data_IF_709643921383
#
_entry.id   IF_709643921383
#
_cell.length_a   1.000
_cell.length_b   1.000
_cell.length_c   1.000
_cell.angle_alpha   90.00
_cell.angle_beta   90.00
_cell.angle_gamma   90.00
#
_symmetry.space_group_name_H-M   'P 1'
#
loop_
_entity.id
_entity.type
_entity.pdbx_description
1 polymer ?
#
# COMPACT_ATOMS: atom_id res chain seq x y z
N UNK A 1 -24.20 -8.93 18.07
CA UNK A 1 -25.24 -8.18 18.33
C UNK A 1 -25.38 -7.30 17.41
N UNK A 2 -26.01 -7.03 16.31
CA UNK A 2 -26.65 -5.92 15.27
C UNK A 2 -26.96 -4.95 15.83
N UNK A 3 -25.76 -3.82 15.83
CA UNK A 3 -26.57 -2.43 16.10
C UNK A 3 -26.75 -1.63 15.43
N UNK A 4 -28.38 -1.32 15.00
CA UNK A 4 -28.77 -1.08 14.09
C UNK A 4 -28.66 0.40 14.30
N UNK A 5 -28.43 1.08 13.72
CA UNK A 5 -28.33 2.43 13.51
C UNK A 5 -29.49 3.55 13.89
N UNK A 6 -29.88 3.01 15.05
CA UNK A 6 -30.92 3.86 16.12
C UNK A 6 -30.23 5.02 16.23
N UNK A 7 -31.08 5.80 16.31
CA UNK A 7 -30.60 7.69 16.56
C UNK A 7 -29.41 7.95 17.81
N UNK A 8 -28.37 8.14 17.03
CA UNK A 8 -26.97 8.30 17.94
C UNK A 8 -27.47 9.57 18.76
N UNK A 9 -28.15 9.78 19.91
CA UNK A 9 -27.97 11.46 20.40
C UNK A 9 -26.65 11.63 20.72
N UNK A 10 -26.08 12.98 19.98
CA UNK A 10 -24.94 13.31 20.24
C UNK A 10 -24.67 13.10 21.94
N UNK A 11 -25.41 13.61 22.68
CA UNK A 11 -25.74 13.60 24.40
C UNK A 11 -24.94 12.16 24.94
N UNK A 12 -24.91 11.16 23.97
CA UNK A 12 -24.67 9.52 24.47
C UNK A 12 -23.19 9.83 24.78
N UNK A 13 -22.47 10.57 23.60
CA UNK A 13 -21.34 10.77 23.83
C UNK A 13 -20.54 11.69 24.42
N UNK A 14 -21.44 12.06 25.55
CA UNK A 14 -20.65 13.13 26.48
C UNK A 14 -20.84 12.17 27.69
N UNK A 15 -21.48 11.24 27.44
CA UNK A 15 -21.82 9.94 29.05
C UNK A 15 -20.40 9.24 28.96
N UNK A 16 -19.91 8.81 27.69
CA UNK A 16 -19.07 8.11 27.24
C UNK A 16 -16.90 8.40 28.02
N UNK A 17 -17.07 7.77 29.15
CA UNK A 17 -15.40 7.71 30.07
C UNK A 17 -14.28 7.13 29.05
N UNK A 18 -13.23 7.36 29.68
CA UNK A 18 -11.77 7.30 29.10
C UNK A 18 -12.07 5.59 29.62
N UNK A 19 -12.06 5.59 30.36
CA UNK A 19 -12.49 3.63 30.56
C UNK A 19 -13.23 3.06 30.03
N UNK A 20 -14.35 3.72 29.47
CA UNK A 20 -15.10 2.87 28.54
C UNK A 20 -14.27 2.63 27.19
N UNK A 21 -13.69 3.60 26.71
CA UNK A 21 -12.70 3.53 25.47
C UNK A 21 -11.95 2.55 25.78
N UNK A 22 -11.08 2.86 26.81
CA UNK A 22 -10.11 1.36 27.80
C UNK A 22 -10.68 0.10 26.91
N UNK A 23 -11.67 -0.32 28.07
CA UNK A 23 -12.42 -1.37 27.98
C UNK A 23 -12.70 -1.89 26.36
N UNK A 24 -12.89 -1.18 25.61
CA UNK A 24 -13.55 -1.26 24.32
C UNK A 24 -11.89 -1.61 23.18
N UNK A 25 -10.88 -1.18 23.63
CA UNK A 25 -9.87 -1.09 23.00
C UNK A 25 -9.06 -2.37 23.77
N UNK A 26 -9.43 -2.84 24.67
CA UNK A 26 -9.08 -4.25 24.94
C UNK A 26 -9.68 -5.20 24.78
N UNK A 27 -11.00 -5.39 24.09
CA UNK A 27 -12.23 -6.17 23.14
C UNK A 27 -11.55 -6.57 22.26
N UNK A 28 -11.24 -5.03 21.46
CA UNK A 28 -10.11 -5.34 20.04
C UNK A 28 -9.36 -5.57 19.93
N UNK A 29 -8.52 -6.31 20.93
CA UNK A 29 -7.23 -6.96 20.62
C UNK A 29 -7.68 -8.27 20.38
N UNK A 30 -8.67 -9.21 20.94
CA UNK A 30 -9.15 -10.34 20.62
C UNK A 30 -10.98 -10.26 20.53
N UNK A 31 -11.86 -10.24 19.53
CA UNK A 31 -12.73 -10.14 19.73
C UNK A 31 -13.76 -11.45 18.70
N UNK A 32 -14.76 -11.62 18.26
CA UNK A 32 -15.89 -12.72 18.16
C UNK A 32 -16.28 -11.78 16.75
N UNK A 33 -16.55 -12.36 15.32
CA UNK A 33 -16.65 -11.73 14.44
C UNK A 33 -17.65 -12.82 13.93
N UNK A 34 -19.01 -12.72 14.04
CA UNK A 34 -19.39 -14.01 13.88
C UNK A 34 -18.96 -15.45 14.83
N UNK A 35 -18.92 -16.32 13.56
CA UNK A 35 -17.55 -17.65 13.64
C UNK A 35 -16.28 -17.81 13.75
N UNK A 36 -15.67 -16.36 13.52
CA UNK A 36 -14.16 -16.02 13.09
C UNK A 36 -14.18 -15.09 14.65
N UNK A 37 -12.62 -16.05 14.91
CA UNK A 37 -12.00 -14.49 16.11
C UNK A 37 -11.12 -13.79 15.34
N UNK A 38 -11.30 -12.60 15.56
CA UNK A 38 -10.47 -11.46 14.72
C UNK A 38 -9.19 -10.91 16.03
N UNK A 39 -8.28 -10.84 15.40
CA UNK A 39 -7.33 -10.38 16.59
C UNK A 39 -6.83 -8.84 15.61
N UNK A 40 -6.13 -8.00 16.50
CA UNK A 40 -5.79 -6.77 16.23
C UNK A 40 -4.51 -6.64 16.79
N UNK A 41 -3.24 -6.16 16.30
CA UNK A 41 -2.23 -6.20 17.05
C UNK A 41 -1.86 -4.47 17.08
N UNK A 42 -0.73 -4.19 17.53
CA UNK A 42 -0.43 -2.74 17.65
C UNK A 42 -0.68 -1.76 16.87
N UNK A 43 -0.26 -2.28 15.28
CA UNK A 43 -0.70 -1.04 14.27
C UNK A 43 -1.88 -1.10 14.37
N UNK A 44 -2.74 -1.93 14.17
CA UNK A 44 -4.10 -2.21 14.15
C UNK A 44 -5.18 -1.45 15.21
N UNK A 45 -4.87 -1.21 16.35
CA UNK A 45 -5.30 -0.95 17.84
C UNK A 45 -4.51 0.92 17.39
N UNK A 46 -3.49 0.88 17.34
CA UNK A 46 -3.33 2.58 16.78
C UNK A 46 -3.99 2.94 15.75
N UNK A 47 -4.72 2.33 14.55
CA UNK A 47 -5.40 2.84 13.59
C UNK A 47 -6.65 3.10 14.29
N UNK A 48 -7.06 2.20 14.84
CA UNK A 48 -9.10 2.36 15.61
C UNK A 48 -8.50 3.20 16.55
N UNK A 49 -7.83 3.87 17.58
CA UNK A 49 -7.16 4.44 18.59
C UNK A 49 -6.96 5.97 17.79
N UNK A 50 -7.02 6.06 16.82
CA UNK A 50 -6.63 7.26 15.62
C UNK A 50 -7.97 7.81 15.08
N UNK A 51 -8.55 7.07 14.56
CA UNK A 51 -9.89 7.11 14.49
C UNK A 51 -10.89 8.04 15.11
N UNK A 52 -11.13 7.15 16.25
CA UNK A 52 -11.56 7.77 17.82
C UNK A 52 -11.58 9.10 17.71
N UNK A 53 -10.36 9.15 18.11
CA UNK A 53 -9.80 10.46 18.38
C UNK A 53 -9.85 11.35 17.33
N UNK A 54 -9.60 11.10 15.93
CA UNK A 54 -10.13 12.15 15.16
C UNK A 54 -11.88 12.52 15.30
N UNK A 55 -12.77 11.67 15.52
CA UNK A 55 -14.16 11.20 15.78
C UNK A 55 -14.31 12.69 16.99
N UNK A 56 -13.83 12.27 17.89
CA UNK A 56 -14.35 13.01 19.27
C UNK A 56 -13.38 14.29 18.88
N UNK A 57 -12.60 14.16 18.41
CA UNK A 57 -12.00 16.21 18.23
C UNK A 57 -12.98 16.61 17.39
N UNK A 58 -13.37 15.97 16.41
CA UNK A 58 -14.89 16.78 15.71
C UNK A 58 -15.86 17.53 16.32
N UNK A 59 -16.25 16.63 16.73
CA UNK A 59 -17.62 17.03 17.68
C UNK A 59 -17.23 18.06 19.07
N UNK A 60 -15.91 17.93 19.31
CA UNK A 60 -15.38 18.48 20.82
C UNK A 60 -15.03 19.65 20.41
N UNK A 61 -14.38 20.18 18.99
CA UNK A 61 -14.40 21.38 18.69
C UNK A 61 -15.67 22.14 17.51
N UNK A 62 -16.86 21.49 17.48
CA UNK A 62 -17.97 21.89 17.57
C UNK A 62 -19.04 22.47 18.47
N UNK A 63 -18.39 22.40 19.51
CA UNK A 63 -18.69 22.37 20.89
C UNK A 63 -20.17 21.46 20.80
N UNK A 64 -20.14 20.25 20.30
CA UNK A 64 -21.33 19.66 20.61
C UNK A 64 -21.56 18.40 21.51
N UNK A 65 -20.25 18.50 22.69
CA UNK A 65 -20.00 17.45 23.54
C UNK A 65 -18.72 18.40 24.55
N UNK A 66 -19.12 18.14 25.46
CA UNK A 66 -18.05 19.20 26.44
C UNK A 66 -16.71 18.31 26.42
N UNK A 67 -16.29 16.81 26.59
CA UNK A 67 -15.67 16.35 26.96
C UNK A 67 -15.05 15.48 25.71
N UNK A 68 -13.47 15.36 25.86
CA UNK A 68 -12.92 14.50 25.00
C UNK A 68 -12.53 13.55 26.01
N UNK A 69 -13.09 12.00 25.80
CA UNK A 69 -11.38 11.10 26.67
C UNK A 69 -11.13 10.50 25.78
N UNK A 70 -10.30 10.54 24.42
CA UNK A 70 -9.47 9.93 23.67
C UNK A 70 -8.15 10.82 23.97
N UNK A 71 -8.20 11.78 24.47
CA UNK A 71 -7.37 12.85 25.05
C UNK A 71 -6.32 12.09 26.57
N UNK A 72 -7.32 11.12 27.71
CA UNK A 72 -6.60 10.46 28.67
C UNK A 72 -6.02 9.08 28.21
N UNK A 73 -6.18 8.95 26.90
CA UNK A 73 -6.03 6.99 26.67
C UNK A 73 -4.67 6.85 26.41
N UNK A 74 -4.14 6.01 26.11
CA UNK A 74 -2.23 5.87 25.77
C UNK A 74 -2.89 5.23 24.31
N UNK A 75 -1.56 5.76 23.62
CA UNK A 75 -1.73 5.00 22.04
C UNK A 75 -0.68 3.91 22.87
N UNK A 76 -0.73 2.74 22.21
CA UNK A 76 -0.03 1.64 22.23
C UNK A 76 1.41 1.88 21.14
N UNK A 77 2.46 2.11 22.06
CA UNK A 77 3.66 1.94 21.26
C UNK A 77 3.77 0.61 20.54
N UNK A 78 4.28 1.51 19.27
CA UNK A 78 4.84 0.74 18.10
C UNK A 78 6.47 -0.06 18.04
N UNK A 79 6.49 -1.07 18.20
CA UNK A 79 7.74 -1.38 18.39
C UNK A 79 7.97 -1.64 16.66
N UNK A 80 8.92 -0.76 16.34
CA UNK A 80 9.60 -1.29 14.99
C UNK A 80 10.42 -2.71 14.58
N UNK A 81 9.83 -2.82 13.58
CA UNK A 81 10.16 -4.35 13.27
C UNK A 81 11.31 -4.03 12.20
N UNK A 82 12.56 -4.40 12.37
CA UNK A 82 13.44 -4.32 11.04
C UNK A 82 13.23 -4.58 9.58
N UNK A 83 12.88 -3.37 9.30
CA UNK A 83 12.55 -3.64 7.21
C UNK A 83 13.50 -4.24 6.82
N UNK A 84 13.43 -5.60 6.39
CA UNK A 84 13.76 -6.43 5.30
C UNK A 84 13.85 -5.59 4.06
N UNK A 85 15.06 -5.70 3.81
CA UNK A 85 15.07 -4.93 2.37
C UNK A 85 15.85 -5.78 1.93
N UNK A 86 16.50 -5.62 0.31
CA UNK A 86 17.31 -6.19 -0.01
C UNK A 86 18.44 -5.57 -0.27
N UNK A 87 20.01 -6.13 -0.19
CA UNK A 87 20.97 -5.16 -0.56
C UNK A 87 21.31 -5.53 -1.96
N UNK A 88 22.11 -4.31 -2.33
CA UNK A 88 22.84 -3.84 -3.76
C UNK A 88 23.33 -5.58 -4.53
N UNK A 89 23.76 -6.43 -4.23
CA UNK A 89 24.20 -8.09 -4.40
C UNK A 89 22.29 -8.65 -3.98
N UNK A 90 21.83 -8.66 -3.53
CA UNK A 90 21.00 -9.23 -3.83
C UNK A 90 19.92 -8.99 -4.68
N UNK A 91 19.85 -7.35 -4.90
CA UNK A 91 19.01 -6.58 -6.20
C UNK A 91 19.48 -7.38 -7.55
N UNK A 92 21.29 -7.65 -7.68
CA UNK A 92 21.60 -8.10 -9.10
C UNK A 92 21.48 -9.20 -8.70
N UNK A 93 21.27 -10.42 -7.54
CA UNK A 93 20.96 -11.75 -7.96
C UNK A 93 19.53 -11.72 -8.46
N UNK A 94 18.38 -10.81 -7.89
CA UNK A 94 17.00 -10.48 -8.36
C UNK A 94 16.88 -10.13 -10.19
N UNK A 95 17.41 -9.66 -10.39
CA UNK A 95 17.50 -9.34 -11.59
C UNK A 95 18.25 -10.23 -12.86
N UNK A 96 19.16 -10.87 -12.38
CA UNK A 96 19.78 -11.74 -13.05
C UNK A 96 19.10 -13.31 -12.81
N UNK A 97 18.32 -13.27 -11.92
CA UNK A 97 16.84 -14.72 -11.75
C UNK A 97 16.04 -14.42 -12.76
N UNK A 98 14.92 -12.76 -12.42
CA UNK A 98 14.03 -12.58 -13.43
C UNK A 98 14.58 -12.70 -15.45
N UNK A 99 16.23 -12.73 -15.35
CA UNK A 99 16.74 -12.71 -16.94
C UNK A 99 16.86 -13.97 -17.26
N UNK A 100 17.13 -14.83 -16.45
CA UNK A 100 17.79 -16.24 -16.35
C UNK A 100 17.47 -17.72 -16.36
N UNK A 101 16.56 -17.90 -15.02
CA UNK A 101 15.26 -18.66 -14.48
C UNK A 101 14.80 -19.40 -15.72
N UNK A 102 14.92 -19.12 -16.74
CA UNK A 102 13.96 -19.77 -18.11
C UNK A 102 14.72 -21.12 -18.34
N UNK A 103 16.23 -20.85 -18.16
CA UNK A 103 16.93 -22.31 -18.30
C UNK A 103 16.78 -23.36 -17.65
N UNK A 104 15.86 -22.89 -16.58
CA UNK A 104 15.32 -24.70 -15.49
C UNK A 104 13.91 -24.40 -15.64
N UNK A 105 12.84 -24.05 -16.23
CA UNK A 105 11.45 -24.16 -16.91
C UNK A 105 11.76 -24.95 -17.87
N UNK A 106 10.73 -25.66 -17.62
CA UNK A 106 10.38 -26.83 -19.07
C UNK A 106 8.76 -26.60 -19.07
N UNK A 107 8.36 -27.20 -20.51
CA UNK A 107 7.04 -27.08 -21.08
C UNK A 107 6.14 -25.71 -20.91
N UNK A 108 4.97 -25.30 -20.50
CA UNK A 108 4.31 -24.56 -20.42
C UNK A 108 4.46 -23.33 -19.66
N UNK A 109 5.52 -23.32 -18.80
CA UNK A 109 6.02 -22.69 -17.71
C UNK A 109 6.87 -21.64 -18.38
N UNK A 110 7.94 -22.47 -19.36
CA UNK A 110 8.97 -21.88 -20.19
C UNK A 110 8.45 -20.83 -21.44
N UNK A 111 7.20 -21.35 -21.74
CA UNK A 111 6.33 -20.81 -22.92
C UNK A 111 6.12 -19.32 -22.33
N UNK A 112 5.16 -19.56 -21.23
CA UNK A 112 5.08 -18.08 -20.56
C UNK A 112 6.03 -17.74 -20.22
N UNK A 113 6.87 -18.25 -19.62
CA UNK A 113 8.17 -17.14 -18.94
C UNK A 113 8.68 -16.49 -20.08
N UNK A 114 9.02 -16.71 -20.79
CA UNK A 114 9.45 -16.19 -21.94
C UNK A 114 8.60 -15.24 -22.90
N UNK A 115 7.31 -15.13 -22.77
CA UNK A 115 6.46 -14.25 -23.07
C UNK A 115 6.65 -12.85 -22.23
N UNK A 116 6.72 -13.20 -21.00
CA UNK A 116 6.41 -12.18 -19.69
C UNK A 116 7.89 -11.49 -19.11
N UNK A 117 9.19 -12.37 -19.54
CA UNK A 117 10.53 -11.81 -18.54
C UNK A 117 10.85 -10.27 -19.34
N UNK A 118 10.33 -9.96 -20.34
CA UNK A 118 11.19 -8.59 -20.61
C UNK A 118 9.92 -7.62 -19.84
N UNK A 119 8.82 -7.51 -19.82
CA UNK A 119 7.97 -7.41 -18.92
C UNK A 119 7.93 -6.86 -17.77
N UNK A 120 8.56 -8.17 -16.87
CA UNK A 120 8.62 -8.46 -15.62
C UNK A 120 9.75 -7.76 -15.24
N UNK A 121 11.20 -8.02 -16.58
CA UNK A 121 12.20 -7.37 -15.91
C UNK A 121 12.15 -6.14 -16.31
N UNK A 122 11.02 -4.80 -16.71
CA UNK A 122 11.14 -3.47 -17.30
C UNK A 122 10.27 -3.37 -16.22
N UNK A 123 9.25 -4.02 -15.13
CA UNK A 123 8.21 -3.45 -14.27
C UNK A 123 9.40 -3.17 -12.49
N UNK A 124 10.20 -4.59 -12.44
CA UNK A 124 11.14 -4.48 -11.16
C UNK A 124 12.26 -3.66 -11.43
N UNK A 125 13.04 -3.46 -12.53
CA UNK A 125 13.85 -2.73 -12.84
C UNK A 125 13.61 -1.14 -12.44
N UNK A 126 12.52 -0.86 -13.70
CA UNK A 126 11.14 0.70 -13.04
C UNK A 126 11.32 0.62 -11.72
N UNK A 127 10.56 -0.37 -10.64
CA UNK A 127 10.37 -0.02 -9.73
C UNK A 127 11.65 0.22 -8.74
N UNK A 128 12.72 -0.37 -8.75
CA UNK A 128 14.11 -0.26 -8.27
C UNK A 128 14.75 1.34 -8.90
N UNK A 129 14.40 1.31 -9.54
CA UNK A 129 15.34 2.76 -10.55
C UNK A 129 14.84 3.86 -9.82
N UNK A 130 13.53 4.29 -9.92
CA UNK A 130 12.68 5.15 -9.76
C UNK A 130 11.83 5.15 -8.21
N UNK A 131 11.67 4.34 -7.47
CA UNK A 131 11.08 4.33 -6.36
C UNK A 131 9.48 4.58 -6.50
N UNK A 132 9.14 4.18 -7.47
CA UNK A 132 7.36 4.37 -7.75
C UNK A 132 6.17 3.76 -6.98
N UNK A 133 5.30 3.62 -6.40
CA UNK A 133 4.63 2.82 -5.96
C UNK A 133 4.09 1.69 -6.86
N UNK A 134 3.83 0.35 -6.67
CA UNK A 134 2.81 -0.19 -7.92
C UNK A 134 2.04 -0.24 -8.37
N UNK A 135 1.03 1.12 -7.45
CA UNK A 135 -0.18 1.09 -8.13
C UNK A 135 0.09 2.47 -9.51
N UNK A 136 1.14 3.15 -9.24
CA UNK A 136 1.94 4.01 -10.01
C UNK A 136 2.06 3.51 -11.14
N UNK A 137 3.22 2.37 -11.21
CA UNK A 137 3.94 1.59 -12.25
C UNK A 137 2.60 1.19 -12.98
N UNK A 138 1.51 0.63 -12.36
CA UNK A 138 0.15 0.07 -12.90
C UNK A 138 -0.28 0.76 -13.89
N UNK A 139 -0.76 2.43 -13.09
CA UNK A 139 -1.34 3.58 -13.97
C UNK A 139 -0.77 4.09 -14.86
N UNK A 140 0.71 3.90 -15.25
CA UNK A 140 1.59 4.37 -16.50
C UNK A 140 1.21 4.06 -17.96
N UNK A 141 1.05 4.84 -18.90
CA UNK A 141 0.72 4.26 -20.35
C UNK A 141 1.74 5.13 -21.08
N UNK A 142 2.40 4.49 -22.26
CA UNK A 142 3.24 5.10 -22.89
C UNK A 142 3.76 6.44 -23.31
N UNK A 143 2.29 7.12 -23.54
CA UNK A 143 2.97 8.36 -23.38
C UNK A 143 3.19 9.08 -22.13
N UNK A 144 3.27 8.31 -20.95
CA UNK A 144 3.71 8.80 -19.85
C UNK A 144 5.51 9.22 -19.76
N UNK A 145 5.80 8.24 -20.71
CA UNK A 145 7.46 8.22 -20.65
C UNK A 145 8.15 9.31 -21.78
N UNK A 146 9.01 9.63 -20.84
CA UNK A 146 9.80 10.94 -21.81
C UNK A 146 11.18 9.83 -21.76
N UNK A 147 11.68 9.37 -23.23
CA UNK A 147 13.10 9.10 -23.15
C UNK A 147 13.97 9.91 -23.56
N UNK A 148 13.77 10.89 -23.95
CA UNK A 148 14.54 11.96 -24.06
C UNK A 148 14.83 12.88 -23.31
N UNK A 149 14.29 12.99 -21.77
CA UNK A 149 14.87 13.38 -20.82
C UNK A 149 14.37 12.76 -19.75
N UNK A 150 14.92 11.15 -19.78
CA UNK A 150 14.85 10.22 -19.04
C UNK A 150 13.85 10.20 -17.58
N UNK A 151 12.59 10.63 -18.29
CA UNK A 151 11.53 10.93 -17.37
C UNK A 151 10.44 9.99 -17.37
N UNK A 152 8.90 9.43 -16.53
CA UNK A 152 8.06 9.15 -16.60
C UNK A 152 7.48 10.49 -15.59
N UNK A 153 6.07 10.80 -16.14
CA UNK A 153 5.18 11.58 -15.65
C UNK A 153 4.24 10.34 -14.55
N UNK A 154 4.37 10.57 -13.48
CA UNK A 154 3.25 9.59 -12.37
C UNK A 154 2.14 10.30 -11.81
N UNK A 155 0.65 9.77 -11.76
CA UNK A 155 -0.18 10.40 -11.10
C UNK A 155 0.10 9.62 -9.06
N UNK A 156 0.16 10.84 -8.25
CA UNK A 156 -0.04 10.28 -7.07
C UNK A 156 -1.57 10.29 -6.51
N UNK A 157 -1.15 9.61 -5.15
CA UNK A 157 -2.82 10.08 -4.27
C UNK A 157 -3.12 11.44 -4.13
N UNK A 158 -4.73 11.70 -4.44
CA UNK A 158 -4.82 13.13 -4.68
C UNK A 158 -5.04 13.71 -6.01
N UNK A 159 -4.53 13.22 -6.86
CA UNK A 159 -4.30 13.66 -8.58
C UNK A 159 -2.93 14.47 -8.69
N UNK A 160 -2.65 14.68 -7.67
CA UNK A 160 -0.84 15.31 -7.98
C UNK A 160 0.10 14.74 -8.90
N UNK A 161 0.03 15.46 -10.10
CA UNK A 161 1.42 14.83 -10.90
C UNK A 161 2.45 15.29 -11.08
N UNK A 162 3.50 14.26 -10.75
CA UNK A 162 4.87 14.66 -10.91
C UNK A 162 5.93 14.13 -11.95
N UNK A 163 6.74 14.33 -12.65
CA UNK A 163 7.69 13.67 -13.20
C UNK A 163 8.95 12.93 -12.45
N UNK A 164 9.06 11.44 -12.42
CA UNK A 164 10.19 11.28 -11.76
C UNK A 164 11.00 10.82 -12.96
N UNK A 165 12.58 10.78 -12.31
CA UNK A 165 13.06 10.39 -13.48
C UNK A 165 14.44 9.30 -13.42
N UNK A 166 14.86 8.62 -14.50
CA UNK A 166 14.90 7.32 -14.60
C UNK A 166 16.45 7.17 -15.23
N UNK A 167 17.43 5.95 -14.76
CA UNK A 167 19.01 6.17 -15.50
C UNK A 167 18.78 5.26 -16.39
N UNK A 168 19.55 4.52 -17.01
CA UNK A 168 20.19 4.12 -18.25
C UNK A 168 19.43 2.27 -18.23
N UNK A 169 19.85 2.13 -17.51
CA UNK A 169 19.15 1.07 -17.02
C UNK A 169 17.85 0.49 -17.16
N UNK A 170 17.11 1.17 -16.41
CA UNK A 170 15.71 1.67 -16.66
C UNK A 170 15.42 1.91 -18.16
N UNK A 171 15.82 3.09 -18.44
CA UNK A 171 15.78 3.00 -20.31
C UNK A 171 16.04 1.92 -21.13
N UNK A 172 16.95 0.85 -20.69
CA UNK A 172 17.00 -0.12 -21.41
C UNK A 172 16.00 -1.46 -21.43
N UNK A 173 15.31 -0.91 -20.04
CA UNK A 173 14.39 -2.32 -19.88
C UNK A 173 13.40 -2.18 -20.45
N UNK A 174 13.48 -0.66 -20.28
CA UNK A 174 11.42 -0.21 -21.09
C UNK A 174 11.67 -0.20 -22.20
N UNK A 175 13.13 -0.20 -23.36
CA UNK A 175 12.86 0.12 -24.45
C UNK A 175 12.90 -1.53 -24.94
N UNK A 176 13.54 -2.51 -24.64
CA UNK A 176 13.41 -3.82 -24.50
C UNK A 176 11.78 -4.63 -24.48
N UNK A 177 11.37 -4.05 -23.42
CA UNK A 177 9.53 -4.31 -23.23
C UNK A 177 8.93 -3.95 -24.29
N UNK A 178 9.23 -2.72 -24.68
CA UNK A 178 8.43 -1.87 -26.19
C UNK A 178 8.52 -2.48 -27.24
N UNK A 179 9.81 -2.69 -27.53
CA UNK A 179 10.24 -3.68 -28.50
C UNK A 179 9.20 -5.20 -29.23
N UNK A 180 9.52 -5.78 -27.75
CA UNK A 180 8.80 -6.80 -27.74
C UNK A 180 6.94 -6.50 -28.24
N UNK A 181 6.52 -5.18 -27.05
CA UNK A 181 5.41 -5.56 -26.87
C UNK A 181 4.32 -4.74 -28.18
N UNK A 182 5.11 -4.14 -29.32
CA UNK A 182 4.56 -3.60 -30.25
C UNK A 182 4.31 -5.02 -31.29
N UNK A 183 4.56 -6.10 -31.08
CA UNK A 183 4.17 -7.35 -31.44
C UNK A 183 3.37 -8.02 -31.31
N UNK A 184 2.76 -7.57 -29.93
CA UNK A 184 1.70 -8.31 -29.30
C UNK A 184 -0.19 -7.64 -29.07
N UNK A 185 -0.58 -8.46 -30.13
CA UNK A 185 -2.00 -7.62 -30.41
C UNK A 185 -2.75 -7.62 -29.39
N UNK A 186 -3.31 -6.70 -28.36
CA UNK A 186 -4.11 -6.54 -27.58
C UNK A 186 -4.77 -7.45 -27.28
N UNK A 187 -5.21 -8.48 -26.32
CA UNK A 187 -6.44 -9.10 -25.83
C UNK A 187 -7.54 -8.18 -25.98
N UNK A 188 -8.50 -8.53 -26.78
CA UNK A 188 -9.49 -7.33 -26.83
C UNK A 188 -10.10 -7.97 -25.60
#
# INVERSE_FOLDING_TARGET
KNYAMTDFSVAVLDQIKAVDLEEYMEYLKVYQNGDKTETNGERGLKRKISALRSFYAYYYKREMIHTNPTVLIDVPKIHDKSIIRLDTDEVALLLDYIEHCGDSLTGQKRVYYEKTKERDLAIVTLLLGTGIRVSECVGLDIEDVDFKNNGIKVTRKGGNEMVVYFGEEVEKALKRYLEIREGITPLA
#
